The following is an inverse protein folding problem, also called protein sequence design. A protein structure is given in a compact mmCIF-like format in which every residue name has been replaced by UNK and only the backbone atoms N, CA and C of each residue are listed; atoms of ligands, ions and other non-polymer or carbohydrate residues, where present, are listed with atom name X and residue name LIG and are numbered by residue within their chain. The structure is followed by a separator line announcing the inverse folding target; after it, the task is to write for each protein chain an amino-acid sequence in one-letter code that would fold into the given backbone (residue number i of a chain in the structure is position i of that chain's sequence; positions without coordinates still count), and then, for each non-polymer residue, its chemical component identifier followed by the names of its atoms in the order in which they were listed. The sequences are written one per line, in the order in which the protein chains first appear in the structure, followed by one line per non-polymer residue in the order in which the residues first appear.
data_IF_482322935174
#
_entry.id   IF_482322935174
#
_cell.length_a   1.000
_cell.length_b   1.000
_cell.length_c   1.000
_cell.angle_alpha   90.00
_cell.angle_beta   90.00
_cell.angle_gamma   90.00
#
_symmetry.space_group_name_H-M   'P 1'
#
loop_
_entity.id
_entity.type
_entity.pdbx_description
1 polymer ?
#
# COMPACT_ATOMS: atom_id res chain seq x y z
N UNK A 1 -23.66 -6.81 -3.65
CA UNK A 1 -23.40 -6.41 -5.27
C UNK A 1 -22.42 -5.28 -4.54
N UNK A 2 -20.96 -5.98 -5.20
CA UNK A 2 -20.49 -4.88 -4.76
C UNK A 2 -20.51 -3.60 -6.30
N UNK A 3 -20.56 -2.56 -4.93
CA UNK A 3 -20.97 -1.32 -5.98
C UNK A 3 -19.77 -0.66 -7.11
N UNK A 4 -20.25 -0.55 -7.84
CA UNK A 4 -18.75 -0.21 -9.47
C UNK A 4 -18.48 1.17 -8.64
N UNK A 5 -17.69 1.55 -7.58
CA UNK A 5 -17.55 2.80 -7.40
C UNK A 5 -16.59 3.33 -8.34
N UNK A 6 -16.94 4.59 -8.93
CA UNK A 6 -16.09 4.98 -10.11
C UNK A 6 -14.59 5.29 -10.02
N UNK A 7 -13.76 5.82 -8.09
CA UNK A 7 -12.61 5.82 -7.59
C UNK A 7 -11.97 4.35 -7.89
N UNK A 8 -12.94 3.80 -7.54
CA UNK A 8 -12.23 2.44 -6.84
C UNK A 8 -12.05 1.51 -8.79
N UNK A 9 -12.49 2.10 -10.04
CA UNK A 9 -12.64 1.65 -10.95
C UNK A 9 -11.09 2.25 -12.07
N UNK A 10 -11.33 3.31 -11.53
CA UNK A 10 -10.38 4.28 -11.83
C UNK A 10 -8.79 3.60 -11.36
N UNK A 11 -9.02 3.94 -10.19
CA UNK A 11 -7.59 3.16 -9.23
C UNK A 11 -6.57 1.63 -10.30
N UNK A 12 -7.82 0.98 -10.23
CA UNK A 12 -7.75 -0.78 -11.24
C UNK A 12 -7.43 -0.09 -12.25
N UNK A 13 -8.10 0.35 -13.14
CA UNK A 13 -7.07 0.66 -14.61
C UNK A 13 -6.37 1.42 -14.57
N UNK A 14 -5.60 2.37 -13.69
CA UNK A 14 -4.38 2.87 -13.50
C UNK A 14 -3.40 1.59 -13.02
N UNK A 15 -3.72 1.36 -12.26
CA UNK A 15 -2.53 0.11 -11.65
C UNK A 15 -2.40 -0.88 -12.88
N UNK A 16 -3.78 -1.39 -13.59
CA UNK A 16 -3.57 -2.32 -14.55
C UNK A 16 -2.51 -1.64 -15.63
N UNK A 17 -2.60 -0.19 -16.02
CA UNK A 17 -1.56 -0.20 -17.36
C UNK A 17 -0.46 -0.03 -16.60
N UNK A 18 0.10 0.60 -15.48
CA UNK A 18 1.17 0.82 -14.98
C UNK A 18 1.91 -0.99 -15.07
N UNK A 19 1.36 -1.89 -14.18
CA UNK A 19 1.60 -3.33 -14.90
C UNK A 19 1.63 -3.52 -16.15
N UNK A 20 1.00 -3.36 -16.45
CA UNK A 20 1.42 -3.36 -17.80
C UNK A 20 2.67 -2.85 -18.58
N UNK A 21 2.96 -1.78 -18.80
CA UNK A 21 4.69 -1.26 -18.58
C UNK A 21 5.61 -2.06 -17.95
N UNK A 22 4.89 -2.81 -16.99
CA UNK A 22 6.28 -3.61 -16.82
C UNK A 22 6.20 -5.30 -17.17
N UNK A 23 5.54 -5.38 -18.36
CA UNK A 23 5.34 -6.59 -18.99
C UNK A 23 4.61 -7.92 -17.77
N UNK A 24 3.87 -6.95 -17.21
CA UNK A 24 2.81 -8.31 -16.04
C UNK A 24 3.65 -8.64 -15.02
N UNK A 25 4.84 -8.22 -14.62
CA UNK A 25 5.76 -8.85 -13.67
C UNK A 25 5.62 -7.19 -12.64
N UNK A 26 4.61 -8.05 -11.46
CA UNK A 26 4.72 -7.18 -9.97
C UNK A 26 6.07 -6.81 -9.37
N UNK A 27 7.30 -8.18 -9.59
CA UNK A 27 8.26 -8.31 -9.23
C UNK A 27 8.92 -6.56 -9.64
N UNK A 28 8.92 -6.86 -11.44
CA UNK A 28 10.07 -5.85 -12.08
C UNK A 28 8.91 -4.01 -11.46
N UNK A 29 7.99 -4.08 -11.34
CA UNK A 29 7.12 -3.02 -11.33
C UNK A 29 7.97 -2.16 -9.48
N UNK A 30 7.63 -3.15 -8.36
CA UNK A 30 8.11 -3.01 -7.61
C UNK A 30 9.62 -2.78 -7.51
N UNK A 31 10.76 -3.26 -8.24
CA UNK A 31 11.78 -2.63 -8.11
C UNK A 31 12.59 -1.47 -8.58
N UNK A 32 11.02 -0.79 -9.81
CA UNK A 32 11.42 0.29 -10.41
C UNK A 32 10.74 0.99 -9.51
N UNK A 33 9.43 1.03 -8.66
CA UNK A 33 9.25 1.72 -7.47
C UNK A 33 10.13 2.72 -6.49
N UNK A 34 11.03 1.06 -5.84
CA UNK A 34 12.04 1.40 -5.08
C UNK A 34 12.96 2.15 -5.55
N UNK A 35 13.83 1.84 -6.62
CA UNK A 35 14.82 2.99 -7.37
C UNK A 35 14.19 4.11 -7.34
N UNK A 36 13.22 4.47 -7.76
CA UNK A 36 12.54 5.83 -7.79
C UNK A 36 12.68 6.44 -6.95
N UNK A 37 12.09 6.21 -5.46
CA UNK A 37 11.81 6.46 -4.08
C UNK A 37 13.53 6.62 -3.83
N UNK A 38 14.44 5.63 -4.23
CA UNK A 38 15.93 6.03 -3.69
C UNK A 38 16.42 7.41 -4.07
N UNK A 39 16.24 7.59 -5.74
CA UNK A 39 16.42 8.49 -6.44
C UNK A 39 16.03 9.73 -6.45
N UNK A 40 14.97 9.96 -5.36
CA UNK A 40 13.90 10.91 -5.05
C UNK A 40 14.41 11.48 -3.98
N UNK A 41 15.57 11.20 -3.21
CA UNK A 41 15.96 11.65 -1.88
C UNK A 41 15.30 12.15 -1.12
N UNK A 42 13.99 11.70 -1.22
CA UNK A 42 13.01 11.81 0.15
C UNK A 42 13.31 10.60 1.10
N UNK A 43 13.55 10.93 2.61
CA UNK A 43 13.38 9.65 3.41
C UNK A 43 12.25 8.78 3.29
N UNK A 44 12.84 7.48 3.09
CA UNK A 44 11.77 6.36 3.50
C UNK A 44 11.29 6.75 4.94
N UNK A 45 9.95 6.83 5.17
CA UNK A 45 9.73 6.54 6.92
C UNK A 45 9.82 5.59 7.12
N UNK A 46 10.65 5.27 8.08
CA UNK A 46 10.51 3.81 9.01
C UNK A 46 10.09 3.96 9.93
N UNK A 47 8.36 3.29 10.15
CA UNK A 47 7.89 3.41 11.10
C UNK A 47 8.55 2.59 12.09
N UNK A 48 8.54 3.39 13.32
CA UNK A 48 8.82 2.89 14.25
C UNK A 48 8.59 1.77 14.91
N UNK A 49 9.65 -0.10 15.29
CA UNK A 49 8.89 -0.74 15.78
C UNK A 49 8.32 -0.37 16.75
N UNK A 50 6.54 -0.75 17.12
CA UNK A 50 5.77 -0.36 18.00
C UNK A 50 6.45 -1.74 18.65
N UNK A 51 6.54 -1.22 20.15
CA UNK A 51 7.20 -2.43 21.07
C UNK A 51 5.94 -3.32 21.21
N UNK A 52 5.78 -4.58 20.69
CA UNK A 52 4.33 -5.30 20.59
C UNK A 52 4.15 -5.13 22.25
N UNK A 53 2.89 -5.01 22.76
CA UNK A 53 2.64 -5.31 23.89
C UNK A 53 1.98 -6.06 24.36
N UNK A 54 2.45 -7.08 25.06
CA UNK A 54 2.24 -8.53 25.33
C UNK A 54 0.57 -8.67 25.60
N UNK A 55 0.12 -9.52 24.94
CA UNK A 55 -1.20 -9.75 24.94
C UNK A 55 -2.43 -9.16 24.23
N UNK A 56 -1.77 -8.09 23.54
CA UNK A 56 -2.60 -8.06 22.06
C UNK A 56 -1.98 -8.13 20.55
N UNK A 57 -2.85 -8.68 19.78
CA UNK A 57 -2.72 -9.29 18.69
C UNK A 57 -2.37 -8.20 17.57
N UNK A 58 -1.29 -7.94 17.13
CA UNK A 58 -0.75 -7.07 16.03
C UNK A 58 -1.70 -6.18 15.05
N UNK A 59 -3.01 -6.22 14.70
CA UNK A 59 -3.98 -5.86 14.03
C UNK A 59 -5.08 -5.22 14.75
N UNK A 60 -5.33 -5.38 16.09
CA UNK A 60 -6.13 -4.98 16.51
C UNK A 60 -6.56 -3.11 16.44
N UNK A 61 -7.03 -2.71 15.56
CA UNK A 61 -7.61 -1.33 15.88
C UNK A 61 -8.51 -0.93 16.87
N UNK A 62 -8.66 -0.07 17.91
CA UNK A 62 -9.14 0.33 18.50
C UNK A 62 -10.68 0.63 17.98
N UNK A 63 -11.93 -0.24 18.11
CA UNK A 63 -13.20 0.45 17.93
C UNK A 63 -13.42 1.05 18.61
N UNK A 64 -13.82 2.80 18.46
CA UNK A 64 -14.56 3.51 18.88
C UNK A 64 -15.99 3.33 19.52
N UNK A 65 -15.96 2.63 20.88
CA UNK A 65 -17.40 2.47 21.54
C UNK A 65 -17.96 3.91 21.71
N UNK A 66 -19.43 3.55 20.90
CA UNK A 66 -20.07 4.80 20.28
C UNK A 66 -20.53 4.77 21.91
N UNK A 67 -20.96 5.80 22.63
CA UNK A 67 -21.17 6.59 23.52
C UNK A 67 -22.64 6.70 23.55
#
# INVERSE_FOLDING_TARGET
MMQNDPIVEEVRRVRREILASHGGSFTAMSQDVMKRQWHSGHEVIRFGQNKQVPGIAPNIYPIPSKQ
#
